data_IF_786743562827
#
_entry.id   IF_786743562827
#
_cell.length_a   1.000
_cell.length_b   1.000
_cell.length_c   1.000
_cell.angle_alpha   90.00
_cell.angle_beta   90.00
_cell.angle_gamma   90.00
#
_symmetry.space_group_name_H-M   'P 1'
#
loop_
_entity.id
_entity.type
_entity.pdbx_description
1 polymer ?
#
# COMPACT_ATOMS: atom_id res chain seq x y z
N UNK A 1 -22.55 -37.52 9.19
CA UNK A 1 -21.71 -36.70 9.75
C UNK A 1 -20.96 -36.06 8.70
N UNK A 2 -21.32 -35.20 7.70
CA UNK A 2 -20.09 -34.73 6.84
C UNK A 2 -19.20 -33.45 7.67
N UNK A 3 -18.05 -33.92 7.46
CA UNK A 3 -16.58 -33.14 7.60
C UNK A 3 -16.69 -32.08 6.67
N UNK A 4 -17.23 -30.87 7.37
CA UNK A 4 -16.67 -29.45 6.43
C UNK A 4 -14.94 -29.20 6.59
N UNK A 5 -14.37 -29.91 5.26
CA UNK A 5 -13.09 -29.13 4.89
C UNK A 5 -13.02 -27.63 4.80
N UNK A 6 -12.76 -27.10 5.43
CA UNK A 6 -11.98 -25.49 5.48
C UNK A 6 -10.25 -25.42 5.10
N UNK A 7 -10.26 -25.91 3.80
CA UNK A 7 -9.15 -26.33 3.08
C UNK A 7 -8.88 -24.36 1.91
N UNK A 8 -9.12 -23.41 2.74
CA UNK A 8 -8.17 -22.36 2.14
C UNK A 8 -7.14 -22.38 2.48
N UNK A 9 -6.01 -22.49 1.59
CA UNK A 9 -4.46 -22.94 1.48
C UNK A 9 -4.36 -21.15 2.46
N UNK A 10 -3.94 -22.00 3.77
CA UNK A 10 -3.11 -20.99 5.22
C UNK A 10 -2.02 -19.69 3.75
N UNK A 11 -2.06 -18.86 3.63
CA UNK A 11 -1.02 -18.13 2.51
C UNK A 11 -0.16 -17.29 3.59
N UNK A 12 1.18 -17.88 3.20
CA UNK A 12 2.32 -18.26 4.24
C UNK A 12 2.57 -16.67 4.22
N UNK A 13 2.41 -15.93 5.45
CA UNK A 13 3.12 -14.24 5.32
C UNK A 13 4.36 -14.37 5.70
N UNK A 14 5.16 -13.67 5.77
CA UNK A 14 6.39 -13.08 6.34
C UNK A 14 6.80 -11.72 5.99
N UNK A 15 6.87 -11.15 7.18
CA UNK A 15 7.40 -9.95 7.43
C UNK A 15 9.07 -9.70 7.19
N UNK A 16 9.36 -8.67 6.43
CA UNK A 16 10.86 -8.10 6.28
C UNK A 16 10.43 -6.95 6.93
N UNK A 17 11.59 -6.42 7.89
CA UNK A 17 11.62 -5.62 8.42
C UNK A 17 13.09 -4.97 8.58
N UNK A 18 13.20 -3.40 8.49
CA UNK A 18 14.53 -3.36 8.40
C UNK A 18 14.46 -1.92 7.36
N UNK A 19 15.65 -1.28 6.34
CA UNK A 19 15.92 -0.39 5.42
C UNK A 19 14.84 -0.97 4.47
N UNK A 20 14.20 -0.32 3.74
CA UNK A 20 13.38 -1.03 2.47
C UNK A 20 14.27 -1.45 1.17
N UNK A 21 15.13 -0.54 0.65
CA UNK A 21 16.40 -0.75 -0.21
C UNK A 21 17.43 -2.38 0.27
N UNK A 22 16.97 -2.42 1.34
CA UNK A 22 18.00 -4.21 1.87
C UNK A 22 16.51 -4.86 2.10
N UNK A 23 15.85 -4.47 2.26
CA UNK A 23 14.73 -5.56 2.57
C UNK A 23 13.90 -6.23 1.08
N UNK A 24 14.03 -5.41 0.24
CA UNK A 24 13.32 -5.56 -0.81
C UNK A 24 13.87 -7.05 -1.87
N UNK A 25 15.03 -7.10 -1.95
CA UNK A 25 15.82 -8.31 -2.59
C UNK A 25 16.04 -9.12 -1.70
N UNK A 26 15.72 -9.60 -0.08
CA UNK A 26 15.83 -10.45 0.59
C UNK A 26 14.50 -10.91 0.24
N UNK A 27 13.43 -10.13 0.10
CA UNK A 27 11.80 -10.78 0.22
C UNK A 27 11.50 -11.74 -1.66
N UNK A 28 12.52 -10.56 -2.51
CA UNK A 28 12.19 -11.62 -3.70
C UNK A 28 13.48 -12.95 -4.40
N UNK A 29 14.39 -12.60 -3.09
CA UNK A 29 15.06 -13.79 -3.00
C UNK A 29 14.51 -15.03 -2.28
N UNK A 30 14.05 -14.67 -1.02
CA UNK A 30 13.25 -15.50 -0.51
C UNK A 30 11.79 -16.17 -1.30
N UNK A 31 11.72 -15.91 -2.73
CA UNK A 31 10.58 -16.21 -3.96
C UNK A 31 9.17 -15.92 -3.10
N UNK A 32 9.00 -14.70 -2.53
CA UNK A 32 7.86 -13.89 -2.14
C UNK A 32 7.33 -12.95 -3.10
N UNK A 33 5.87 -12.52 -3.22
CA UNK A 33 5.48 -11.68 -3.90
C UNK A 33 5.59 -10.37 -2.89
N UNK A 34 5.77 -9.30 -2.73
CA UNK A 34 5.32 -8.46 -2.27
C UNK A 34 4.27 -7.73 -2.07
N UNK A 35 2.81 -7.67 -0.79
CA UNK A 35 1.57 -7.69 -0.69
C UNK A 35 1.20 -5.73 -1.12
N UNK A 36 0.26 -5.70 -1.71
CA UNK A 36 -0.43 -4.97 -1.97
C UNK A 36 -0.83 -4.31 -0.81
N UNK A 37 -1.82 -3.15 -1.36
CA UNK A 37 -3.13 -1.99 -0.34
C UNK A 37 -4.05 -3.02 0.27
N UNK A 38 -4.36 -3.56 -1.37
CA UNK A 38 -5.62 -4.23 -1.43
C UNK A 38 -5.28 -5.69 -0.80
N UNK A 39 -3.97 -6.14 -0.93
CA UNK A 39 -3.97 -7.74 -0.37
C UNK A 39 -3.70 -7.24 1.19
N UNK A 40 -3.02 -6.27 2.11
CA UNK A 40 -3.00 -6.24 3.40
C UNK A 40 -4.52 -6.27 3.86
N UNK A 41 -5.61 -5.36 2.85
CA UNK A 41 -7.26 -5.36 3.98
C UNK A 41 -7.71 -6.24 3.56
N UNK A 42 -7.00 -7.39 2.78
CA UNK A 42 -7.92 -8.60 2.51
C UNK A 42 -7.15 -9.46 4.10
N UNK A 43 -5.93 -9.19 4.72
CA UNK A 43 -5.97 -9.65 6.10
C UNK A 43 -6.33 -9.36 6.99
N UNK A 44 -6.90 -7.80 7.17
CA UNK A 44 -7.39 -7.16 8.41
C UNK A 44 -8.99 -7.32 8.11
N UNK A 45 -9.65 -7.47 6.85
CA UNK A 45 -11.25 -7.73 7.03
C UNK A 45 -11.61 -9.05 7.03
N UNK A 46 -10.89 -9.77 6.40
CA UNK A 46 -11.35 -11.81 6.00
C UNK A 46 -11.14 -12.30 7.31
N UNK A 47 -11.43 -13.14 7.56
CA UNK A 47 -11.35 -14.85 7.95
C UNK A 47 -9.86 -14.62 8.80
N UNK A 48 -9.21 -14.18 9.56
CA UNK A 48 -8.40 -14.25 10.64
C UNK A 48 -8.91 -13.83 11.60
N UNK A 49 -8.12 -14.69 12.75
CA UNK A 49 -8.55 -14.54 13.83
C UNK A 49 -8.49 -13.22 14.68
N UNK A 50 -9.13 -12.84 15.61
CA UNK A 50 -8.80 -11.61 15.86
C UNK A 50 -7.64 -11.51 16.67
N UNK A 51 -6.97 -12.20 17.15
CA UNK A 51 -5.04 -12.22 17.22
C UNK A 51 -4.41 -11.73 15.95
N UNK A 52 -5.08 -12.17 15.02
CA UNK A 52 -4.27 -12.08 13.55
C UNK A 52 -5.05 -10.16 12.94
N UNK A 53 -6.56 -10.52 13.48
CA UNK A 53 -6.62 -8.61 12.83
C UNK A 53 -5.91 -8.15 13.65
N UNK A 54 -5.97 -7.95 15.06
CA UNK A 54 -5.37 -6.87 15.79
C UNK A 54 -3.67 -6.86 15.19
N UNK A 55 -2.78 -7.96 15.07
CA UNK A 55 -1.07 -8.14 14.71
C UNK A 55 -1.22 -6.89 13.39
N UNK A 56 -2.87 -7.01 12.37
CA UNK A 56 -2.48 -5.91 11.04
C UNK A 56 -2.71 -4.66 11.54
N UNK A 57 -3.83 -4.60 12.14
CA UNK A 57 -5.07 -3.54 12.31
C UNK A 57 -3.91 -2.44 13.15
N UNK A 58 -3.35 -2.76 13.83
CA UNK A 58 -2.33 -1.93 14.96
C UNK A 58 -0.63 -1.74 14.30
N UNK A 59 -0.68 -2.30 13.22
CA UNK A 59 1.16 -2.05 12.82
C UNK A 59 0.32 -1.25 11.74
N UNK A 60 1.90 -1.05 11.31
CA UNK A 60 2.10 0.21 9.37
C UNK A 60 2.86 -1.13 8.81
N UNK A 61 2.61 -0.91 7.86
CA UNK A 61 3.29 -1.73 6.42
C UNK A 61 3.51 -0.87 5.01
N UNK A 62 4.26 -1.30 4.46
CA UNK A 62 4.93 -0.65 3.31
C UNK A 62 4.22 -1.10 2.02
N UNK A 63 3.90 -0.96 1.12
CA UNK A 63 3.48 -2.08 0.19
C UNK A 63 3.97 -1.80 -1.05
N UNK A 64 3.67 -2.92 -2.09
CA UNK A 64 4.30 -3.08 -3.58
C UNK A 64 3.29 -2.04 -4.16
N UNK A 65 2.45 -1.24 -3.82
CA UNK A 65 1.86 -0.10 -4.63
C UNK A 65 2.59 1.01 -4.40
N UNK A 66 2.18 2.17 -5.33
CA UNK A 66 3.69 3.32 -5.23
C UNK A 66 2.87 4.39 -5.56
N UNK A 67 2.95 5.72 -5.68
CA UNK A 67 2.54 6.91 -6.48
C UNK A 67 3.84 7.81 -7.18
N UNK A 68 4.13 7.71 -8.48
CA UNK A 68 4.61 8.40 -9.13
C UNK A 68 4.30 10.08 -9.22
N UNK A 69 5.38 10.63 -9.53
CA UNK A 69 5.27 12.40 -9.58
C UNK A 69 6.11 12.33 -11.14
N UNK A 70 5.42 13.66 -11.12
CA UNK A 70 6.48 14.24 -12.49
C UNK A 70 6.14 16.13 -12.63
N UNK A 71 7.09 16.53 -12.59
CA UNK A 71 7.81 17.67 -12.66
C UNK A 71 6.66 18.70 -12.89
N UNK A 72 5.48 18.23 -13.55
CA UNK A 72 4.56 19.37 -14.17
C UNK A 72 3.64 19.26 -12.99
N UNK A 73 3.71 18.08 -12.20
CA UNK A 73 2.36 18.51 -10.81
C UNK A 73 1.37 17.04 -11.22
N UNK A 74 1.65 16.62 -12.10
CA UNK A 74 1.08 14.74 -12.26
C UNK A 74 1.23 14.10 -11.73
N UNK A 75 0.44 13.04 -10.61
CA UNK A 75 0.92 11.90 -10.70
C UNK A 75 0.19 10.61 -10.83
N UNK A 76 1.05 9.85 -11.00
CA UNK A 76 0.07 8.12 -11.18
C UNK A 76 -0.38 7.21 -9.97
N UNK A 77 -1.23 7.06 -9.23
CA UNK A 77 -0.85 5.52 -8.53
C UNK A 77 -0.51 3.99 -9.17
N UNK A 78 0.36 3.70 -9.43
CA UNK A 78 1.13 2.49 -9.84
C UNK A 78 0.35 1.27 -8.90
N UNK A 79 -0.24 0.16 -9.51
CA UNK A 79 -0.58 -0.52 -8.85
C UNK A 79 0.51 -1.83 -9.03
N UNK A 80 0.93 -2.72 -7.86
CA UNK A 80 1.81 -3.78 -8.13
C UNK A 80 3.75 -3.26 -8.81
N UNK A 81 3.89 -1.83 -8.18
CA UNK A 81 5.04 -1.31 -8.80
C UNK A 81 6.22 -1.96 -9.10
N UNK A 82 6.67 -2.58 -10.34
CA UNK A 82 7.94 -3.53 -10.67
C UNK A 82 9.14 -2.62 -10.27
N UNK A 83 9.14 -1.02 -10.68
CA UNK A 83 10.15 -0.39 -10.19
C UNK A 83 10.72 -0.72 -8.96
N UNK A 84 9.69 -0.34 -7.71
CA UNK A 84 9.84 -1.05 -6.14
C UNK A 84 10.03 -2.04 -6.30
N UNK A 85 9.82 -3.33 -6.71
CA UNK A 85 10.40 -4.95 -6.50
C UNK A 85 11.51 -4.71 -6.87
N UNK A 86 12.12 -3.69 -7.70
CA UNK A 86 13.87 -3.89 -8.04
C UNK A 86 14.64 -3.01 -7.29
N UNK A 87 14.12 -2.60 -6.10
CA UNK A 87 15.01 -1.49 -5.51
C UNK A 87 15.91 -2.38 -4.86
N UNK A 88 17.05 -1.99 -4.63
CA UNK A 88 18.12 -2.26 -3.70
C UNK A 88 18.89 -1.42 -3.51
N UNK A 89 20.24 -1.56 -2.60
CA UNK A 89 20.89 -0.55 -1.72
C UNK A 89 21.59 0.50 -2.38
N UNK A 90 21.60 0.00 -4.00
CA UNK A 90 22.26 0.88 -5.41
C UNK A 90 21.52 1.96 -5.43
N UNK A 91 20.33 1.65 -5.55
CA UNK A 91 18.84 2.33 -6.01
C UNK A 91 19.18 4.00 -5.63
N UNK A 92 19.31 4.95 -6.89
CA UNK A 92 19.37 6.08 -7.09
C UNK A 92 18.03 6.48 -6.30
N UNK A 93 18.13 7.10 -5.15
CA UNK A 93 17.07 7.78 -4.16
C UNK A 93 17.33 9.54 -3.91
N UNK A 94 16.40 10.41 -4.12
CA UNK A 94 16.33 11.81 -3.71
C UNK A 94 14.85 12.24 -2.55
N UNK A 95 15.75 12.76 -1.74
CA UNK A 95 14.97 12.92 -0.28
C UNK A 95 13.72 11.55 0.37
N UNK A 96 14.55 10.34 -0.14
CA UNK A 96 14.11 9.28 0.19
C UNK A 96 13.00 8.60 -0.66
N UNK A 97 12.69 9.36 -2.03
CA UNK A 97 12.14 8.72 -3.42
C UNK A 97 12.59 7.97 -4.24
N UNK A 98 12.50 7.21 -4.99
CA UNK A 98 12.90 6.36 -5.97
C UNK A 98 13.26 7.41 -7.41
N UNK A 99 14.35 7.55 -8.05
CA UNK A 99 14.13 8.81 -8.89
C UNK A 99 13.83 7.52 -10.18
N UNK A 100 12.59 8.11 -10.78
CA UNK A 100 12.38 7.34 -12.10
C UNK A 100 13.01 7.67 -13.14
N UNK A 101 14.13 6.41 -14.27
CA UNK A 101 14.86 6.99 -15.37
C UNK A 101 13.83 7.20 -16.37
N UNK A 102 14.52 8.22 -16.97
CA UNK A 102 14.40 9.18 -17.61
C UNK A 102 13.60 8.68 -19.12
N UNK A 103 11.60 8.85 -19.63
CA UNK A 103 11.12 8.44 -20.54
C UNK A 103 10.43 7.58 -19.68
N UNK A 104 10.58 6.65 -18.72
CA UNK A 104 9.91 5.50 -18.18
C UNK A 104 8.34 6.38 -17.22
N UNK A 105 7.75 7.27 -16.74
CA UNK A 105 7.20 7.55 -16.39
C UNK A 105 5.69 7.66 -17.19
N UNK A 106 5.96 7.93 -18.53
CA UNK A 106 4.90 8.16 -19.12
C UNK A 106 4.14 6.58 -19.81
N UNK A 107 5.27 5.35 -19.53
CA UNK A 107 4.91 4.32 -19.74
C UNK A 107 4.90 3.46 -18.47
N UNK A 108 4.30 4.06 -17.06
CA UNK A 108 4.09 3.82 -15.80
C UNK A 108 2.40 3.68 -16.30
N UNK A 109 2.11 2.48 -16.19
CA UNK A 109 -0.06 2.71 -16.24
C UNK A 109 -0.20 2.80 -14.29
N UNK A 110 -1.53 3.26 -14.81
CA UNK A 110 -2.03 3.57 -13.71
C UNK A 110 -3.20 4.78 -13.13
N UNK A 111 -4.07 5.13 -12.02
CA UNK A 111 -4.92 6.02 -11.85
C UNK A 111 -4.01 7.66 -12.10
N UNK A 112 -4.10 8.02 -12.78
CA UNK A 112 -3.26 9.37 -12.98
C UNK A 112 -4.02 10.65 -12.38
N UNK A 113 -3.73 11.40 -12.08
CA UNK A 113 -4.26 12.24 -11.20
C UNK A 113 -3.41 13.65 -11.11
N UNK A 114 -4.29 14.70 -11.90
CA UNK A 114 -3.66 15.97 -11.55
C UNK A 114 -3.45 16.57 -10.61
N UNK A 115 -2.66 17.91 -9.88
CA UNK A 115 -2.52 18.43 -8.96
C UNK A 115 -3.43 18.76 -8.37
N UNK A 116 -4.58 19.33 -9.02
CA UNK A 116 -5.92 19.24 -8.45
C UNK A 116 -6.65 18.56 -7.63
N UNK A 117 -6.64 17.27 -8.14
CA UNK A 117 -7.32 15.76 -7.53
C UNK A 117 -6.18 15.57 -6.66
N UNK A 118 -4.52 15.82 -6.90
CA UNK A 118 -4.21 15.06 -5.21
C UNK A 118 -4.12 16.57 -4.20
N UNK A 119 -4.55 17.75 -4.46
CA UNK A 119 -5.29 18.68 -3.52
C UNK A 119 -6.67 18.01 -2.76
N UNK A 120 -7.47 17.70 -3.85
CA UNK A 120 -8.78 17.42 -3.73
C UNK A 120 -9.31 15.81 -2.89
N UNK A 121 -8.20 14.93 -3.20
CA UNK A 121 -8.39 13.65 -2.89
C UNK A 121 -7.28 13.32 -2.11
N UNK A 122 -6.04 13.78 -1.92
CA UNK A 122 -4.54 13.34 -1.13
C UNK A 122 -4.31 14.38 0.04
N UNK A 123 -4.89 15.06 -0.03
CA UNK A 123 -4.40 16.77 1.01
C UNK A 123 -4.49 16.40 2.44
N UNK A 124 -6.29 15.94 2.65
CA UNK A 124 -7.06 15.55 4.02
C UNK A 124 -6.09 14.54 4.34
N UNK A 125 -5.97 15.10 5.82
CA UNK A 125 -5.40 14.79 6.95
C UNK A 125 -6.36 13.70 7.28
N UNK A 126 -7.71 13.62 7.21
CA UNK A 126 -8.32 12.72 7.89
C UNK A 126 -9.62 12.70 6.99
N UNK A 127 -10.79 11.70 6.44
CA UNK A 127 -12.18 11.57 5.75
C UNK A 127 -13.05 10.85 6.60
N UNK A 128 -14.09 10.90 6.25
CA UNK A 128 -15.47 9.83 7.06
C UNK A 128 -15.76 9.32 6.25
N UNK A 129 -16.28 8.19 6.92
CA UNK A 129 -16.85 7.20 6.12
C UNK A 129 -16.81 6.83 4.88
N UNK A 130 -17.96 7.67 4.21
CA UNK A 130 -18.96 7.75 3.23
C UNK A 130 -17.79 8.75 2.08
N UNK A 131 -16.45 9.62 2.81
CA UNK A 131 -15.82 10.04 2.02
C UNK A 131 -14.30 9.15 1.34
N UNK A 132 -14.47 8.55 2.22
CA UNK A 132 -13.10 7.33 2.50
C UNK A 132 -13.75 5.98 1.30
N UNK A 133 -15.12 5.87 1.04
CA UNK A 133 -15.38 4.44 -0.17
C UNK A 133 -15.86 5.28 -1.16
N UNK A 134 -15.77 6.89 -1.07
CA UNK A 134 -16.29 7.87 -2.70
C UNK A 134 -14.51 8.03 -3.17
N UNK A 135 -13.80 7.86 -2.41
CA UNK A 135 -12.21 8.70 -2.83
C UNK A 135 -11.95 7.90 -3.76
N UNK A 136 -11.29 8.52 -5.40
CA UNK A 136 -10.66 7.78 -5.73
C UNK A 136 -9.42 6.95 -5.95
N UNK A 137 -8.51 7.64 -5.02
CA UNK A 137 -7.46 6.66 -4.58
C UNK A 137 -7.91 5.74 -3.82
N UNK A 138 -8.46 5.43 -2.77
CA UNK A 138 -8.95 4.69 -2.16
C UNK A 138 -9.34 3.33 -2.70
N UNK A 139 -10.32 3.54 -3.75
CA UNK A 139 -11.28 3.02 -4.87
C UNK A 139 -9.91 2.17 -5.18
N UNK A 140 -8.94 2.71 -6.38
CA UNK A 140 -7.59 2.21 -6.62
C UNK A 140 -6.90 1.71 -5.97
N UNK A 141 -6.41 1.94 -4.94
CA UNK A 141 -5.62 0.87 -4.05
C UNK A 141 -6.44 -0.01 -3.33
N UNK A 142 -7.36 -0.16 -3.40
CA UNK A 142 -8.51 -1.03 -2.85
C UNK A 142 -8.40 -2.13 -3.87
N UNK A 143 -8.65 -1.78 -5.21
CA UNK A 143 -8.87 -2.52 -6.24
C UNK A 143 -10.57 -3.54 -6.29
N UNK A 144 -11.14 -3.21 -5.26
CA UNK A 144 -12.45 -4.29 -4.55
C UNK A 144 -13.21 -3.11 -4.12
N UNK A 145 -14.60 -2.46 -4.71
CA UNK A 145 -15.41 -1.59 -3.71
C UNK A 145 -15.58 -2.56 -2.48
N UNK A 146 -16.12 -3.34 -2.79
CA UNK A 146 -16.85 -4.13 -1.40
C UNK A 146 -15.40 -4.00 -0.24
N UNK A 147 -14.52 -4.62 -0.78
CA UNK A 147 -13.28 -4.89 0.29
C UNK A 147 -13.06 -3.19 1.29
N UNK A 148 -12.94 -2.35 -0.11
CA UNK A 148 -12.99 -1.13 0.64
C UNK A 148 -14.03 -0.43 1.95
N UNK A 149 -15.52 -1.29 1.34
CA UNK A 149 -16.57 -0.70 2.60
C UNK A 149 -16.17 -1.69 3.91
N UNK A 150 -16.13 -3.12 3.33
CA UNK A 150 -15.71 -3.65 4.50
C UNK A 150 -14.59 -2.71 5.34
N UNK A 151 -13.43 -2.90 4.81
CA UNK A 151 -12.16 -2.06 5.91
C UNK A 151 -12.69 -0.73 6.16
N UNK A 152 -13.27 -0.39 5.61
CA UNK A 152 -13.64 0.71 6.37
C UNK A 152 -14.71 1.03 7.65
N UNK A 153 -15.67 0.17 6.88
CA UNK A 153 -16.43 -0.38 8.28
C UNK A 153 -15.98 -0.71 9.05
N UNK A 154 -14.89 -1.82 9.74
CA UNK A 154 -13.57 -2.37 10.58
C UNK A 154 -13.55 -0.64 11.05
N UNK A 155 -12.54 -0.23 10.27
CA UNK A 155 -12.07 0.99 10.86
C UNK A 155 -12.78 1.96 11.69
N UNK A 156 -14.10 2.55 11.14
CA UNK A 156 -15.18 3.18 11.39
C UNK A 156 -15.71 2.48 12.87
N UNK A 157 -16.07 1.34 13.41
CA UNK A 157 -16.72 0.43 14.01
C UNK A 157 -16.17 0.64 15.44
N UNK A 158 -14.57 1.17 15.48
CA UNK A 158 -13.52 1.47 16.62
C UNK A 158 -13.37 2.58 17.21
N UNK A 159 -15.03 3.51 16.99
CA UNK A 159 -15.87 4.90 17.28
C UNK A 159 -14.75 6.08 16.73
N UNK A 160 -14.08 5.81 15.18
CA UNK A 160 -13.74 7.41 14.72
C UNK A 160 -14.77 7.89 14.16
N UNK A 161 -14.88 9.37 14.35
CA UNK A 161 -15.56 9.87 13.20
C UNK A 161 -14.66 10.56 12.23
N UNK A 162 -13.64 10.51 11.99
CA UNK A 162 -12.64 10.61 10.80
C UNK A 162 -11.39 9.44 10.95
N UNK A 163 -10.81 9.33 10.16
CA UNK A 163 -10.05 8.21 9.65
C UNK A 163 -9.26 7.99 8.32
N UNK A 164 -8.53 6.80 8.41
CA UNK A 164 -8.13 6.35 7.22
C UNK A 164 -7.65 7.78 5.74
N UNK A 165 -6.81 9.14 6.68
CA UNK A 165 -6.79 9.78 5.40
C UNK A 165 -5.48 9.69 4.69
N UNK A 166 -5.39 10.37 3.51
CA UNK A 166 -4.44 10.48 2.44
C UNK A 166 -3.12 11.61 2.55
N UNK A 167 -2.31 11.25 3.31
CA UNK A 167 -1.15 12.07 3.05
C UNK A 167 -0.02 12.39 1.90
N UNK A 168 0.11 13.75 1.30
CA UNK A 168 0.75 13.51 0.68
C UNK A 168 2.66 13.99 0.61
N UNK A 169 3.17 13.34 -0.16
CA UNK A 169 4.81 13.95 -0.23
C UNK A 169 4.88 14.99 -0.99
N UNK A 170 5.72 15.80 -0.79
CA UNK A 170 5.94 17.22 -1.61
C UNK A 170 6.18 16.46 -3.22
N UNK A 171 5.85 16.85 -3.73
CA UNK A 171 6.64 16.81 -5.61
C UNK A 171 8.30 17.19 -5.83
N UNK A 172 8.73 16.39 -6.32
CA UNK A 172 10.54 16.89 -6.81
C UNK A 172 10.31 17.37 -8.56
N UNK A 173 11.57 18.23 -8.28
CA UNK A 173 11.93 18.55 -9.31
C UNK A 173 12.29 17.83 -10.71
N UNK A 174 12.10 16.32 -10.39
CA UNK A 174 12.24 15.41 -11.33
C UNK A 174 11.41 14.08 -11.37
N UNK A 175 10.91 13.26 -11.96
CA UNK A 175 10.34 11.79 -11.68
C UNK A 175 10.68 11.41 -10.73
N UNK A 176 9.74 10.68 -9.70
CA UNK A 176 9.97 10.29 -8.66
C UNK A 176 8.97 9.32 -8.68
N UNK A 177 9.36 8.42 -7.21
CA UNK A 177 7.97 6.78 -6.89
C UNK A 177 8.58 6.84 -5.32
N UNK A 178 7.52 6.57 -4.93
CA UNK A 178 7.44 6.19 -3.31
C UNK A 178 6.59 5.36 -3.57
N UNK A 179 6.77 3.86 -1.97
CA UNK A 179 5.58 2.97 -1.94
C UNK A 179 4.45 3.38 -0.94
N UNK A 180 3.32 3.01 -1.48
CA UNK A 180 2.18 3.23 -0.18
C UNK A 180 2.48 2.59 1.19
N UNK A 181 2.74 3.11 2.30
CA UNK A 181 2.58 3.01 3.26
C UNK A 181 0.97 3.15 3.89
N UNK A 182 0.65 2.05 4.41
CA UNK A 182 -0.69 1.79 5.54
C UNK A 182 -0.39 2.10 6.96
N UNK A 183 -0.94 2.90 7.50
CA UNK A 183 -0.46 3.22 8.96
C UNK A 183 -1.57 2.48 9.43
N UNK A 184 -0.94 2.31 10.81
CA UNK A 184 -1.75 1.72 12.43
C UNK A 184 -3.58 2.55 13.02
N UNK A 185 -4.13 1.63 13.06
CA UNK A 185 -5.32 2.22 13.63
C UNK A 185 -4.89 2.63 15.43
N UNK A 186 -4.28 3.55 15.42
CA UNK A 186 -4.48 4.27 16.83
C UNK A 186 -4.64 6.01 16.48
N UNK A 187 -4.87 6.78 17.92
CA UNK A 187 -4.77 7.80 17.98
C UNK A 187 -4.45 8.74 17.00
N UNK A 188 -3.25 8.78 16.35
CA UNK A 188 -2.84 8.94 15.55
C UNK A 188 -2.82 9.53 14.07
N UNK A 189 -2.62 8.31 13.74
CA UNK A 189 -2.25 7.68 12.31
C UNK A 189 -3.83 7.45 11.81
N UNK A 190 -4.65 6.47 12.29
CA UNK A 190 -6.36 6.15 12.03
C UNK A 190 -5.96 5.39 10.74
N UNK A 191 -5.48 4.40 10.62
CA UNK A 191 -5.38 3.33 9.25
C UNK A 191 -5.42 4.26 8.41
N UNK A 192 -4.51 5.29 7.98
CA UNK A 192 -4.67 6.15 6.72
C UNK A 192 -4.04 5.66 5.97
N UNK A 193 -3.33 6.38 4.80
CA UNK A 193 -2.12 5.52 3.79
C UNK A 193 -1.71 7.10 3.93
N UNK A 194 -0.38 6.67 3.37
CA UNK A 194 0.55 7.65 3.33
C UNK A 194 1.50 7.51 2.08
N UNK A 195 2.49 8.29 1.87
CA UNK A 195 3.55 8.07 0.29
C UNK A 195 4.74 9.03 0.81
N UNK A 196 5.31 9.25 2.05
CA UNK A 196 5.78 10.27 2.33
C UNK A 196 7.41 9.94 2.61
N UNK A 197 6.85 8.33 3.35
CA UNK A 197 7.98 7.96 3.92
C UNK A 197 9.14 7.53 2.72
N UNK A 198 10.52 7.38 3.13
CA UNK A 198 11.87 7.26 2.69
C UNK A 198 12.16 6.12 2.81
N UNK A 199 12.46 5.95 1.42
CA UNK A 199 12.80 4.29 1.16
C UNK A 199 14.01 4.04 1.46
N UNK A 200 14.99 4.87 2.00
CA UNK A 200 16.31 4.32 2.63
C UNK A 200 15.93 4.50 3.96
N UNK A 201 14.69 4.61 4.88
CA UNK A 201 14.21 4.08 6.10
C UNK A 201 14.28 3.12 6.31
N UNK A 202 14.09 2.53 8.05
CA UNK A 202 13.32 1.38 7.90
C UNK A 202 11.80 1.17 7.87
N UNK A 203 11.30 0.26 7.18
CA UNK A 203 10.01 -0.49 6.44
C UNK A 203 9.84 -1.57 6.97
N UNK A 204 8.13 -2.01 6.25
CA UNK A 204 7.66 -3.40 7.19
C UNK A 204 6.97 -3.78 5.79
N UNK A 205 8.01 -4.38 5.03
CA UNK A 205 7.27 -4.76 3.77
C UNK A 205 6.40 -6.60 4.43
N UNK A 206 5.90 -6.99 4.14
CA UNK A 206 5.21 -8.03 3.91
C UNK A 206 5.03 -9.21 2.70
N UNK A 207 5.78 -10.18 2.76
CA UNK A 207 5.85 -11.41 1.41
C UNK A 207 5.07 -12.21 1.56
N UNK A 208 4.28 -12.51 0.71
CA UNK A 208 3.22 -13.71 0.29
C UNK A 208 3.78 -14.36 -0.48
N UNK A 209 3.89 -16.31 -0.19
CA UNK A 209 4.17 -17.25 -1.55
C UNK A 209 3.56 -16.75 -2.85
N UNK A 210 4.05 -16.87 -3.39
CA UNK A 210 3.85 -17.13 -4.75
C UNK A 210 3.00 -18.52 -4.82
N UNK A 211 1.60 -18.91 -4.81
CA UNK A 211 1.22 -20.67 -5.32
C UNK A 211 1.32 -20.44 -6.65
N UNK A 212 1.98 -21.01 -7.20
CA UNK A 212 2.03 -21.53 -8.92
C UNK A 212 0.22 -21.89 -9.19
N UNK A 213 -0.36 -20.94 -9.94
CA UNK A 213 -1.67 -21.36 -10.67
C UNK A 213 -1.24 -22.58 -11.18
N UNK A 214 -1.92 -23.66 -10.67
CA UNK A 214 -2.21 -24.82 -11.43
C UNK A 214 -2.70 -24.42 -12.55
N UNK A 215 -2.01 -25.27 -13.50
CA UNK A 215 -2.32 -25.20 -15.01
C UNK A 215 -3.32 -26.24 -15.19
N UNK A 216 -4.88 -25.68 -15.20
CA UNK A 216 -5.51 -26.32 -15.36
C UNK A 216 -5.46 -26.79 -16.97
#
# INVERSE_FOLDING_TARGET
>A
MSKLQLNEPVQDYREFYGRITEQMPKLIADGRALLSVSGLRRLEARNASELVKDSWLYNYFDTGDAIAYHPDGMAKIVLDSQLLRELTPESKLINGALIIPNGMYEALEGLELSRGDLEKYASKNWLNQKEVISNPVWQALARDKDLLKEYAGLVFSQGYDDAMGICRASPQDIPTMRSWCVGRLDGIIRSGAYFRDHLDLDGRLVGVQVVPKAQK
#
